data_IF_901286133017
#
_entry.id   IF_901286133017
#
_cell.length_a   1.000
_cell.length_b   1.000
_cell.length_c   1.000
_cell.angle_alpha   90.00
_cell.angle_beta   90.00
_cell.angle_gamma   90.00
#
_symmetry.space_group_name_H-M   'P 1'
#
loop_
_entity.id
_entity.type
_entity.pdbx_description
1 polymer ?
#
# COMPACT_ATOMS: atom_id res chain seq x y z
N UNK A 1 -24.30 32.35 -32.85
CA UNK A 1 -24.19 31.49 -31.84
C UNK A 1 -22.98 30.53 -31.88
N UNK A 2 -22.74 30.15 -30.98
CA UNK A 2 -21.88 29.06 -30.50
C UNK A 2 -20.31 28.48 -31.49
N UNK A 3 -19.24 29.17 -31.12
CA UNK A 3 -18.06 29.18 -31.47
C UNK A 3 -17.65 27.57 -31.25
N UNK A 4 -17.27 26.84 -31.96
CA UNK A 4 -17.26 25.63 -31.24
C UNK A 4 -15.27 25.22 -31.33
N UNK A 5 -14.84 25.73 -30.66
CA UNK A 5 -13.13 25.08 -30.54
C UNK A 5 -13.23 23.90 -29.75
N UNK A 6 -12.47 22.66 -30.69
CA UNK A 6 -12.57 21.22 -29.75
C UNK A 6 -11.26 21.30 -29.86
N UNK A 7 -10.19 21.66 -29.10
CA UNK A 7 -8.95 20.97 -28.27
C UNK A 7 -9.39 19.98 -27.13
N UNK A 8 -8.26 19.22 -26.94
CA UNK A 8 -7.71 17.82 -25.99
C UNK A 8 -8.74 16.63 -26.48
N UNK A 9 -7.67 15.77 -26.25
CA UNK A 9 -6.82 14.97 -25.37
C UNK A 9 -8.03 14.24 -24.97
N UNK A 10 -8.18 13.18 -24.69
CA UNK A 10 -9.13 11.57 -23.97
C UNK A 10 -7.97 10.54 -24.02
N UNK A 11 -7.25 10.46 -22.55
CA UNK A 11 -6.57 9.31 -22.51
C UNK A 11 -7.90 8.51 -22.34
N UNK A 12 -7.13 7.11 -23.21
CA UNK A 12 -7.67 5.68 -23.53
C UNK A 12 -7.03 5.35 -22.56
N UNK A 13 -7.30 4.72 -21.49
CA UNK A 13 -6.36 3.82 -20.95
C UNK A 13 -7.47 3.22 -19.50
N UNK A 14 -8.52 1.90 -20.24
CA UNK A 14 -9.51 1.63 -19.58
C UNK A 14 -8.87 0.19 -18.99
N UNK A 15 -9.00 0.34 -17.80
CA UNK A 15 -9.33 -0.44 -16.31
C UNK A 15 -9.16 -2.12 -16.82
N UNK A 16 -7.90 -2.24 -16.16
CA UNK A 16 -7.85 -3.93 -15.36
C UNK A 16 -6.80 -3.61 -14.12
N UNK A 17 -7.18 -3.66 -13.01
CA UNK A 17 -7.07 -3.70 -11.97
C UNK A 17 -8.42 -3.44 -10.59
N UNK A 18 -9.25 -4.10 -10.45
CA UNK A 18 -10.06 -3.82 -9.89
C UNK A 18 -9.81 -4.57 -8.40
N UNK A 19 -8.94 -3.51 -7.36
CA UNK A 19 -9.05 -3.13 -5.83
C UNK A 19 -8.67 -2.34 -5.66
N UNK A 20 -9.25 -1.33 -4.77
CA UNK A 20 -8.63 -0.06 -4.41
C UNK A 20 -9.06 1.46 -5.15
N UNK A 21 -9.79 1.11 -5.48
CA UNK A 21 -10.40 2.79 -6.21
C UNK A 21 -11.29 3.19 -5.18
N UNK A 22 -11.03 3.55 -3.96
CA UNK A 22 -11.34 4.20 -2.82
C UNK A 22 -10.89 4.76 -1.88
N UNK A 23 -10.56 5.64 -1.86
CA UNK A 23 -9.90 7.05 -0.71
C UNK A 23 -8.91 6.25 0.07
N UNK A 24 -7.97 4.55 -0.41
CA UNK A 24 -7.32 3.93 0.76
C UNK A 24 -5.56 3.63 0.49
N UNK A 25 -5.44 3.22 1.21
CA UNK A 25 -3.58 3.25 1.01
C UNK A 25 -3.36 2.53 0.06
N UNK A 26 -2.59 2.52 -1.14
CA UNK A 26 -1.83 2.33 -2.51
C UNK A 26 -0.61 1.59 -1.72
N UNK A 27 -0.41 0.62 -2.18
CA UNK A 27 1.36 -0.48 -2.28
C UNK A 27 1.36 -0.49 -3.66
N UNK A 28 0.88 0.35 -5.14
CA UNK A 28 1.61 0.33 -6.05
C UNK A 28 1.79 1.98 -6.49
N UNK A 29 1.28 2.81 -6.05
CA UNK A 29 1.50 4.31 -6.24
C UNK A 29 3.28 4.64 -6.15
N UNK A 30 3.54 5.10 -7.66
CA UNK A 30 4.89 5.01 -6.96
C UNK A 30 5.47 6.61 -6.00
N UNK A 31 6.69 6.03 -5.06
CA UNK A 31 6.90 7.01 -4.03
C UNK A 31 7.16 8.35 -4.38
N UNK A 32 7.57 8.53 -5.74
CA UNK A 32 7.75 9.79 -6.00
C UNK A 32 6.57 10.65 -6.28
N UNK A 33 5.49 10.19 -6.94
CA UNK A 33 3.72 10.83 -6.47
C UNK A 33 3.47 10.50 -5.40
N UNK A 34 3.75 10.13 -4.39
CA UNK A 34 3.33 10.05 -2.75
C UNK A 34 4.04 11.45 -2.13
N UNK A 35 5.03 11.44 -2.41
CA UNK A 35 6.12 12.75 -2.59
C UNK A 35 5.37 13.88 -2.56
N UNK A 36 5.35 13.99 -3.73
CA UNK A 36 4.76 15.11 -4.23
C UNK A 36 3.11 15.67 -3.95
N UNK A 37 2.28 14.13 -3.46
CA UNK A 37 0.86 14.46 -3.10
C UNK A 37 0.93 14.99 -1.69
N UNK A 38 1.93 14.25 -0.57
CA UNK A 38 2.53 15.09 0.96
C UNK A 38 2.21 16.20 0.78
N UNK A 39 3.29 17.04 0.01
CA UNK A 39 3.52 17.99 -0.53
C UNK A 39 2.19 19.43 -0.06
N UNK A 40 1.50 18.84 -1.17
CA UNK A 40 0.30 19.21 -1.36
C UNK A 40 -0.77 19.20 -0.11
N UNK A 41 -0.69 18.49 0.89
CA UNK A 41 -1.58 18.28 1.99
C UNK A 41 -1.33 19.10 2.94
N UNK A 42 -2.38 19.82 3.86
CA UNK A 42 -2.27 20.02 5.28
C UNK A 42 -1.90 19.11 6.33
N UNK A 43 -1.52 19.26 7.73
CA UNK A 43 -1.57 18.45 8.89
C UNK A 43 -2.38 17.62 8.77
N UNK A 44 -3.58 17.89 8.75
CA UNK A 44 -4.93 17.01 8.89
C UNK A 44 -4.90 15.63 7.81
N UNK A 45 -4.82 16.22 6.92
CA UNK A 45 -4.44 15.34 5.53
C UNK A 45 -3.87 14.46 5.96
N UNK A 46 -2.58 15.16 5.91
CA UNK A 46 -1.65 14.17 6.25
C UNK A 46 -1.55 13.12 7.41
N UNK A 47 -2.26 12.99 8.51
CA UNK A 47 -2.38 12.63 9.55
C UNK A 47 -3.65 11.33 9.30
N UNK A 48 -4.24 11.70 8.59
CA UNK A 48 -5.45 10.99 7.95
C UNK A 48 -4.76 9.97 6.96
N UNK A 49 -3.89 10.08 6.09
CA UNK A 49 -3.04 9.55 5.17
C UNK A 49 -2.26 8.50 6.39
N UNK A 50 -1.62 8.71 6.80
CA UNK A 50 -0.66 7.91 7.64
C UNK A 50 -1.37 7.02 8.63
N UNK A 51 -2.71 7.69 9.30
CA UNK A 51 -3.70 6.71 9.87
C UNK A 51 -4.17 5.27 8.85
N UNK A 52 -4.86 5.92 8.09
CA UNK A 52 -5.19 5.05 6.73
C UNK A 52 -3.94 4.12 6.38
N UNK A 53 -2.54 4.56 6.06
CA UNK A 53 -1.89 3.46 5.48
C UNK A 53 -1.57 2.27 7.07
N UNK A 54 -1.48 3.13 8.27
CA UNK A 54 -1.41 2.25 9.55
C UNK A 54 -2.56 1.04 9.67
N UNK A 55 -3.65 1.33 9.39
CA UNK A 55 -4.93 0.16 9.48
C UNK A 55 -4.73 -0.61 8.20
N UNK A 56 -4.21 -0.13 7.09
CA UNK A 56 -4.01 -1.33 5.69
C UNK A 56 -2.96 -2.14 6.06
N UNK A 57 -1.78 -1.74 6.93
CA UNK A 57 -0.72 -2.70 7.18
C UNK A 57 -1.42 -3.64 8.57
N UNK A 58 -1.82 -2.97 9.61
CA UNK A 58 -2.64 -3.68 10.81
C UNK A 58 -3.47 -4.99 10.27
N UNK A 59 -4.06 -4.34 9.18
CA UNK A 59 -4.78 -5.41 8.66
C UNK A 59 -4.50 -6.75 8.34
N UNK A 60 -3.19 -6.52 7.83
CA UNK A 60 -2.17 -7.61 7.19
C UNK A 60 -1.48 -8.50 8.08
N UNK A 61 -1.66 -7.92 9.44
CA UNK A 61 -0.81 -8.72 10.89
C UNK A 61 -1.24 -10.46 10.83
N UNK A 62 -2.55 -10.48 10.80
CA UNK A 62 -3.22 -11.89 10.92
C UNK A 62 -3.28 -12.79 10.04
N UNK A 63 -2.93 -11.83 8.73
CA UNK A 63 -2.47 -13.26 7.44
C UNK A 63 -0.96 -13.93 7.66
N UNK A 64 0.03 -13.05 8.22
CA UNK A 64 1.33 -12.90 8.43
C UNK A 64 1.11 -14.38 9.66
N UNK A 65 0.46 -14.16 10.62
CA UNK A 65 0.19 -14.69 11.76
C UNK A 65 -0.05 -16.37 11.55
N UNK A 66 -1.57 -16.42 10.77
CA UNK A 66 -1.55 -17.31 9.97
C UNK A 66 -1.02 -18.21 9.49
N UNK A 67 0.14 -17.35 8.39
CA UNK A 67 0.89 -18.31 7.71
C UNK A 67 2.16 -19.00 8.51
N UNK A 68 2.73 -17.85 9.53
CA UNK A 68 3.66 -18.28 10.62
C UNK A 68 3.15 -19.59 11.27
N UNK A 69 1.65 -19.89 11.36
CA UNK A 69 1.26 -21.03 12.46
C UNK A 69 0.86 -22.23 11.51
N UNK A 70 0.53 -22.01 10.37
CA UNK A 70 1.07 -22.95 9.47
C UNK A 70 1.77 -23.58 9.13
N UNK A 71 3.15 -22.97 8.71
CA UNK A 71 4.45 -23.14 8.43
C UNK A 71 5.15 -23.77 9.96
N UNK A 72 4.59 -23.56 10.85
CA UNK A 72 5.53 -23.95 12.58
C UNK A 72 3.98 -25.89 12.81
N UNK A 73 3.12 -26.02 11.85
CA UNK A 73 2.52 -27.16 12.15
C UNK A 73 3.54 -27.84 11.22
N UNK A 74 3.88 -27.71 10.19
CA UNK A 74 4.34 -28.30 9.11
C UNK A 74 5.38 -29.58 10.03
N UNK A 75 5.46 -31.04 9.98
CA UNK A 75 6.88 -31.79 10.37
C UNK A 75 7.82 -31.34 9.58
N UNK A 76 8.94 -31.20 10.70
CA UNK A 76 10.66 -31.30 10.39
C UNK A 76 11.01 -31.55 9.13
N UNK A 77 10.48 -32.92 8.79
CA UNK A 77 10.73 -33.68 7.80
C UNK A 77 10.29 -33.19 6.42
N UNK A 78 9.31 -32.64 6.29
CA UNK A 78 8.56 -32.02 5.25
C UNK A 78 8.90 -30.45 5.04
N UNK A 79 9.75 -29.74 6.09
CA UNK A 79 10.05 -28.69 6.09
C UNK A 79 10.59 -27.71 4.40
N UNK A 80 11.33 -29.26 3.86
CA UNK A 80 11.60 -28.38 2.49
C UNK A 80 10.60 -28.87 1.18
N UNK A 81 9.29 -29.68 1.25
CA UNK A 81 8.58 -30.09 0.33
C UNK A 81 7.79 -28.64 0.12
N UNK A 82 6.73 -28.81 -0.91
CA UNK A 82 6.10 -27.39 -1.61
C UNK A 82 5.13 -26.93 -0.80
N UNK A 83 4.61 -27.54 0.36
CA UNK A 83 4.02 -26.46 0.89
C UNK A 83 4.21 -25.63 2.29
N UNK A 84 5.34 -26.04 2.21
CA UNK A 84 6.50 -25.22 2.88
C UNK A 84 7.16 -24.40 2.35
N UNK A 85 7.12 -24.46 1.06
CA UNK A 85 7.79 -23.67 -0.02
C UNK A 85 6.91 -22.04 -0.17
N UNK A 86 5.71 -22.82 -0.40
CA UNK A 86 4.14 -22.29 -0.87
C UNK A 86 4.13 -21.44 0.21
N UNK A 87 4.14 -21.88 1.34
CA UNK A 87 3.35 -20.85 2.44
C UNK A 87 4.40 -19.92 2.70
N UNK A 88 5.70 -20.19 2.67
CA UNK A 88 7.42 -19.33 2.84
C UNK A 88 7.14 -17.77 1.40
N UNK A 89 6.69 -18.53 0.45
CA UNK A 89 6.56 -18.02 -0.80
C UNK A 89 5.23 -16.57 -0.43
N UNK A 90 4.23 -16.97 0.14
CA UNK A 90 3.24 -16.15 0.47
C UNK A 90 3.12 -15.03 1.67
N UNK A 91 4.22 -15.91 2.90
CA UNK A 91 5.18 -15.25 3.77
C UNK A 91 5.68 -13.88 2.94
N UNK A 92 6.68 -14.05 2.23
CA UNK A 92 7.22 -13.13 1.49
C UNK A 92 6.23 -11.93 0.84
N UNK A 93 5.47 -12.86 0.29
CA UNK A 93 4.35 -11.64 -0.78
C UNK A 93 3.78 -10.77 -0.02
N UNK A 94 3.14 -10.89 1.22
CA UNK A 94 2.63 -10.11 2.77
C UNK A 94 3.05 -9.35 3.14
N UNK A 95 4.80 -9.77 3.32
CA UNK A 95 6.18 -8.81 3.81
C UNK A 95 6.52 -8.13 2.73
N UNK A 96 6.43 -7.92 1.90
CA UNK A 96 6.79 -7.22 0.28
C UNK A 96 5.47 -6.37 0.37
N UNK A 97 4.21 -6.76 0.86
CA UNK A 97 3.37 -5.76 0.89
C UNK A 97 3.25 -4.70 1.75
N UNK A 98 3.51 -5.14 3.02
CA UNK A 98 3.47 -4.60 4.39
C UNK A 98 4.56 -3.42 3.71
N UNK A 99 5.73 -3.75 3.53
CA UNK A 99 6.55 -3.02 3.21
C UNK A 99 6.71 -1.97 2.19
N UNK A 100 6.09 -2.17 0.71
CA UNK A 100 4.67 -1.30 0.29
C UNK A 100 4.34 -0.26 0.81
N UNK A 101 3.18 -0.42 1.60
CA UNK A 101 2.73 0.55 2.73
C UNK A 101 3.42 1.15 3.45
N UNK A 102 4.22 0.61 4.19
CA UNK A 102 5.03 1.26 5.27
C UNK A 102 6.08 2.62 4.95
N UNK A 103 6.96 1.96 3.36
CA UNK A 103 7.62 3.23 2.55
C UNK A 103 6.50 4.47 2.10
N UNK A 104 5.72 4.19 2.06
CA UNK A 104 4.35 5.36 1.40
C UNK A 104 4.17 5.89 2.58
N UNK A 105 3.44 5.40 3.62
CA UNK A 105 2.91 5.88 4.70
C UNK A 105 4.15 6.99 5.67
N UNK A 106 5.67 6.45 5.41
CA UNK A 106 6.83 6.93 5.79
C UNK A 106 6.82 8.52 5.30
N UNK A 107 6.75 8.66 3.38
CA UNK A 107 6.70 9.99 2.90
C UNK A 107 5.43 10.92 3.17
N UNK A 108 4.24 10.42 3.49
CA UNK A 108 3.12 11.11 4.37
C UNK A 108 4.22 11.76 5.89
N UNK A 109 4.33 9.99 6.60
CA UNK A 109 5.23 10.73 7.80
C UNK A 109 6.06 11.82 7.65
N UNK A 110 6.69 11.88 6.37
CA UNK A 110 7.95 12.57 6.85
C UNK A 110 7.46 14.19 6.11
N UNK A 111 6.45 14.40 5.15
CA UNK A 111 6.34 15.48 5.18
C UNK A 111 5.47 16.50 6.16
N UNK A 112 4.44 15.20 7.18
CA UNK A 112 3.89 15.93 8.65
C UNK A 112 4.77 15.98 9.43
N UNK A 113 6.09 15.69 9.24
CA UNK A 113 6.97 16.40 10.55
C UNK A 113 7.63 17.71 10.56
N UNK A 114 7.78 17.48 9.36
CA UNK A 114 8.27 19.28 8.56
C UNK A 114 7.41 20.11 8.46
N UNK A 115 6.06 19.71 8.40
CA UNK A 115 5.03 20.96 8.51
C UNK A 115 5.09 20.85 10.23
N UNK A 116 5.32 20.38 11.00
CA UNK A 116 5.58 20.63 12.21
C UNK A 116 4.69 19.83 13.22
N UNK A 117 3.58 18.86 12.65
CA UNK A 117 2.75 18.04 12.94
C UNK A 117 3.50 16.43 13.37
N UNK A 118 2.72 16.25 14.42
CA UNK A 118 2.82 14.85 15.11
C UNK A 118 1.59 13.58 15.00
N UNK A 119 2.00 12.71 15.31
CA UNK A 119 1.03 11.55 15.64
C UNK A 119 0.43 11.02 16.41
#
# INVERSE_FOLDING_TARGET
>A
MKKVCILAVSLAVTALMISGCGGGASETKPIATVKQEAQTMNTSQLKSMVAKYQQAIEAKKPAIQKLQAKLKAIPVAQMMGEDAAAIKKEIGNVTASIKALSDRMRAYLAELNKKGGSI
#
